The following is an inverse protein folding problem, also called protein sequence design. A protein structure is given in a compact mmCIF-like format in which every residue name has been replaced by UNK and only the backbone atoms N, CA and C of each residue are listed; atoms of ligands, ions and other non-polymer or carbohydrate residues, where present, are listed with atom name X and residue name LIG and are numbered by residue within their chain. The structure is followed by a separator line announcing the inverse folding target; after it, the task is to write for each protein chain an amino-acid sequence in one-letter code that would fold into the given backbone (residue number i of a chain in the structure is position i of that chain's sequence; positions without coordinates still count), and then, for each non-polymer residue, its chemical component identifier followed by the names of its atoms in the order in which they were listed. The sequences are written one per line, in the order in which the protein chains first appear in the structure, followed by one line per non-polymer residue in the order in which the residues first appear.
data_IF_395191397760
#
_entry.id   IF_395191397760
#
_cell.length_a   1.000
_cell.length_b   1.000
_cell.length_c   1.000
_cell.angle_alpha   90.00
_cell.angle_beta   90.00
_cell.angle_gamma   90.00
#
_symmetry.space_group_name_H-M   'P 1'
#
loop_
_entity.id
_entity.type
_entity.pdbx_description
1 polymer ?
#
# COMPACT_ATOMS: atom_id res chain seq x y z
N UNK A 1 10.57 -9.38 -7.99
CA UNK A 1 8.99 -9.49 -9.03
C UNK A 1 8.79 -10.29 -10.03
N UNK A 2 10.28 -9.82 -11.19
CA UNK A 2 10.29 -11.01 -12.07
C UNK A 2 10.44 -12.55 -11.70
N UNK A 3 11.99 -12.27 -11.01
CA UNK A 3 12.34 -13.65 -9.88
C UNK A 3 11.48 -14.54 -9.61
N UNK A 4 10.43 -13.63 -8.84
CA UNK A 4 9.83 -14.19 -8.03
C UNK A 4 8.13 -14.62 -8.51
N UNK A 5 7.97 -14.89 -10.08
CA UNK A 5 7.05 -14.67 -10.26
C UNK A 5 5.86 -13.92 -10.51
N UNK A 6 5.88 -13.06 -9.47
CA UNK A 6 4.80 -12.10 -9.08
C UNK A 6 4.48 -11.13 -10.05
N UNK A 7 5.08 -10.84 -10.96
CA UNK A 7 5.12 -9.88 -12.19
C UNK A 7 5.68 -10.53 -13.13
N UNK A 8 4.75 -10.79 -14.48
CA UNK A 8 5.50 -11.18 -15.71
C UNK A 8 6.05 -10.03 -16.81
N UNK A 9 7.44 -10.73 -17.24
CA UNK A 9 8.49 -9.79 -18.01
C UNK A 9 7.54 -8.81 -18.36
N UNK A 10 6.69 -8.83 -19.65
CA UNK A 10 5.87 -7.59 -19.83
C UNK A 10 4.89 -6.92 -19.62
N UNK A 11 4.73 -7.53 -18.40
CA UNK A 11 4.18 -5.94 -17.34
C UNK A 11 4.79 -5.09 -16.29
N UNK A 12 5.97 -5.55 -16.05
CA UNK A 12 7.34 -4.93 -15.47
C UNK A 12 7.31 -3.20 -15.56
N UNK A 13 7.60 -2.98 -16.34
CA UNK A 13 7.73 -0.97 -16.82
C UNK A 13 6.55 -0.75 -16.48
N UNK A 14 4.94 -1.28 -17.22
CA UNK A 14 3.88 -0.89 -16.49
C UNK A 14 3.30 -0.71 -15.21
N UNK A 15 3.65 -1.79 -14.41
CA UNK A 15 3.95 -1.84 -13.16
C UNK A 15 4.78 -0.45 -12.74
N UNK A 16 5.94 -0.49 -12.59
CA UNK A 16 7.06 0.43 -11.97
C UNK A 16 6.51 1.72 -12.63
N UNK A 17 6.07 2.09 -13.58
CA UNK A 17 5.64 3.35 -14.52
C UNK A 17 4.44 3.42 -13.88
N UNK A 18 3.58 3.16 -13.00
CA UNK A 18 2.04 3.38 -12.13
C UNK A 18 1.40 3.34 -13.20
N UNK A 19 1.60 2.99 -15.30
CA UNK A 19 0.48 2.70 -15.97
C UNK A 19 -0.78 1.59 -15.40
N UNK A 20 -0.35 0.39 -15.26
CA UNK A 20 -1.33 -0.55 -14.07
C UNK A 20 -1.29 -0.44 -12.58
N UNK A 21 -2.24 0.57 -12.48
CA UNK A 21 -2.44 0.83 -11.23
C UNK A 21 -2.67 -0.29 -10.00
N UNK A 22 -3.52 -1.33 -10.51
CA UNK A 22 -4.04 -2.69 -9.71
C UNK A 22 -2.91 -3.38 -10.14
N UNK A 23 -2.11 -3.63 -10.77
CA UNK A 23 -1.31 -4.53 -10.60
C UNK A 23 -0.01 -3.68 -10.00
N UNK A 24 0.56 -2.65 -10.39
CA UNK A 24 1.36 -2.09 -9.15
C UNK A 24 1.08 -2.00 -7.92
N UNK A 25 0.28 -1.77 -7.35
CA UNK A 25 -0.60 -1.50 -5.61
C UNK A 25 -0.32 -3.17 -5.41
N UNK A 26 -1.17 -4.32 -6.14
CA UNK A 26 -0.54 -5.65 -5.98
C UNK A 26 1.02 -5.84 -5.73
N UNK A 27 1.96 -5.58 -6.56
CA UNK A 27 3.10 -5.92 -7.02
C UNK A 27 4.09 -5.20 -5.48
N UNK A 28 3.62 -4.07 -4.85
CA UNK A 28 3.92 -3.50 -4.21
C UNK A 28 3.68 -3.72 -3.14
N UNK A 29 2.37 -4.35 -2.23
CA UNK A 29 1.85 -5.50 -1.05
C UNK A 29 2.48 -6.42 -0.96
N UNK A 30 2.60 -7.22 -2.01
CA UNK A 30 3.42 -8.48 -2.02
C UNK A 30 4.90 -8.31 -1.78
N UNK A 31 5.58 -6.60 -2.02
CA UNK A 31 7.10 -6.69 -1.39
C UNK A 31 7.00 -5.88 -0.11
N UNK A 32 6.35 -5.56 0.29
CA UNK A 32 5.87 -4.77 1.80
C UNK A 32 5.88 -5.97 2.27
N UNK A 33 4.96 -6.84 2.34
CA UNK A 33 4.55 -7.94 3.51
C UNK A 33 5.76 -8.74 3.29
N UNK A 34 6.31 -9.33 2.47
CA UNK A 34 7.45 -9.56 2.11
C UNK A 34 8.41 -8.94 2.67
N UNK A 35 9.35 -7.75 2.62
CA UNK A 35 10.13 -7.18 3.23
C UNK A 35 10.02 -7.12 4.90
N UNK A 36 8.55 -6.64 5.05
CA UNK A 36 8.33 -6.68 6.74
C UNK A 36 8.92 -7.93 7.34
N UNK A 37 8.48 -9.11 6.99
CA UNK A 37 8.31 -10.27 7.35
C UNK A 37 9.86 -10.25 7.62
N UNK A 38 10.92 -10.11 6.74
CA UNK A 38 12.47 -10.46 6.83
C UNK A 38 12.86 -9.37 8.05
N UNK A 39 12.50 -8.15 7.98
CA UNK A 39 13.15 -7.49 8.94
C UNK A 39 11.89 -7.80 10.49
N UNK A 40 11.10 -8.33 10.53
CA UNK A 40 10.27 -9.00 11.82
C UNK A 40 11.00 -9.76 12.31
N UNK A 41 11.82 -10.94 11.73
CA UNK A 41 12.74 -12.07 11.54
C UNK A 41 14.04 -11.49 11.92
N UNK A 42 14.53 -10.75 11.14
CA UNK A 42 15.95 -9.79 12.09
C UNK A 42 15.33 -9.71 13.74
N UNK A 43 14.43 -8.93 13.85
CA UNK A 43 14.30 -8.38 15.04
C UNK A 43 13.41 -9.60 16.23
N UNK A 44 13.07 -10.61 15.74
CA UNK A 44 12.89 -12.11 16.32
C UNK A 44 14.55 -12.30 17.12
N UNK A 45 15.25 -12.05 16.21
CA UNK A 45 16.63 -12.99 16.83
C UNK A 45 17.22 -12.12 17.94
N UNK A 46 16.93 -10.66 17.79
CA UNK A 46 17.37 -9.65 19.11
C UNK A 46 16.55 -9.98 20.39
N UNK A 47 15.78 -11.04 20.28
CA UNK A 47 14.75 -10.73 21.61
C UNK A 47 15.35 -11.73 22.13
N UNK A 48 14.75 -11.55 23.85
CA UNK A 48 14.89 -12.69 24.81
C UNK A 48 13.93 -13.64 24.81
N UNK A 49 13.79 -14.64 25.46
CA UNK A 49 12.95 -15.59 26.04
C UNK A 49 11.61 -15.03 26.05
N UNK A 50 11.80 -14.37 27.19
CA UNK A 50 10.26 -13.75 27.58
C UNK A 50 9.76 -12.88 26.98
N UNK A 51 10.40 -12.06 26.03
CA UNK A 51 10.01 -11.20 24.76
C UNK A 51 9.44 -12.13 24.01
N UNK A 52 10.28 -12.87 23.35
CA UNK A 52 9.66 -13.97 22.57
C UNK A 52 7.99 -14.66 22.99
N UNK A 53 8.13 -15.20 23.79
CA UNK A 53 6.43 -15.21 24.80
C UNK A 53 5.58 -14.72 24.31
N UNK A 54 6.02 -13.10 24.31
CA UNK A 54 4.80 -11.99 24.72
C UNK A 54 4.31 -11.90 23.19
N UNK A 55 5.23 -11.94 22.42
CA UNK A 55 4.72 -11.61 20.82
C UNK A 55 4.16 -13.21 20.37
N UNK A 56 4.74 -14.36 20.96
CA UNK A 56 3.82 -15.56 20.80
C UNK A 56 2.05 -15.43 21.70
N UNK A 57 1.77 -14.64 22.18
CA UNK A 57 0.56 -14.18 23.49
C UNK A 57 0.18 -13.59 22.11
N UNK A 58 0.50 -12.28 21.88
CA UNK A 58 -0.29 -11.44 20.84
C UNK A 58 -0.92 -11.91 19.80
N UNK A 59 -0.01 -13.27 19.03
CA UNK A 59 -0.20 -13.88 18.09
C UNK A 59 -1.48 -14.34 18.34
N UNK A 60 -1.32 -15.71 19.19
CA UNK A 60 -2.33 -16.33 19.96
C UNK A 60 -3.96 -15.65 19.94
N UNK A 61 -3.66 -14.34 20.62
CA UNK A 61 -4.81 -13.04 20.84
C UNK A 61 -5.69 -12.98 19.18
N UNK A 62 -4.57 -12.09 18.27
CA UNK A 62 -4.70 -12.15 17.11
C UNK A 62 -5.52 -12.54 16.39
N UNK A 63 -5.10 -14.34 16.82
CA UNK A 63 -6.02 -15.40 15.60
C UNK A 63 -7.42 -15.33 16.34
N UNK A 64 -7.70 -15.42 17.91
CA UNK A 64 -8.81 -15.68 18.60
C UNK A 64 -9.81 -14.19 17.87
N UNK A 65 -9.19 -13.45 18.02
CA UNK A 65 -9.96 -11.87 17.78
C UNK A 65 -9.81 -11.28 16.72
N UNK A 66 -10.87 -12.41 15.44
CA UNK A 66 -10.63 -12.04 14.14
C UNK A 66 -11.87 -10.72 13.76
N UNK A 67 -12.77 -10.46 15.00
CA UNK A 67 -13.57 -9.13 14.91
C UNK A 67 -12.79 -8.12 15.04
N UNK A 68 -13.38 -7.04 14.37
CA UNK A 68 -12.93 -5.79 14.69
C UNK A 68 -12.41 -5.22 16.00
N UNK A 69 -13.91 -5.31 16.46
CA UNK A 69 -13.26 -4.44 18.13
C UNK A 69 -12.40 -5.11 19.33
N UNK A 70 -12.08 -6.33 18.80
CA UNK A 70 -11.47 -7.22 19.84
C UNK A 70 -10.05 -6.94 19.22
N UNK A 71 -9.39 -7.14 17.91
CA UNK A 71 -8.76 -6.46 17.26
C UNK A 71 -8.11 -5.21 17.72
N UNK A 72 -8.47 -4.36 17.59
CA UNK A 72 -8.52 -2.96 17.88
C UNK A 72 -8.15 -2.65 19.50
N UNK A 73 -8.96 -3.84 20.21
CA UNK A 73 -8.28 -3.65 21.89
C UNK A 73 -7.22 -4.47 22.07
N UNK A 74 -6.70 -5.17 21.21
CA UNK A 74 -6.08 -6.36 21.38
C UNK A 74 -4.34 -4.96 20.78
N UNK A 75 -4.37 -4.60 19.80
CA UNK A 75 -3.55 -3.42 19.43
C UNK A 75 -3.23 -1.90 20.18
N UNK A 76 -4.77 -1.72 20.64
CA UNK A 76 -4.10 -0.91 22.13
C UNK A 76 -3.74 -1.28 23.78
N UNK A 77 -3.39 -2.63 23.40
CA UNK A 77 -3.12 -2.68 24.55
C UNK A 77 -1.50 -2.39 24.52
N UNK A 78 -1.63 -2.41 26.28
CA UNK A 78 0.28 -1.84 26.77
C UNK A 78 1.71 -2.75 26.46
N UNK A 79 0.90 -4.50 26.03
CA UNK A 79 2.00 -5.58 25.28
C UNK A 79 2.23 -5.07 24.13
N UNK A 80 1.44 -4.75 23.40
CA UNK A 80 1.29 -4.53 21.75
C UNK A 80 2.27 -2.89 21.70
N UNK A 81 1.70 -2.08 22.53
CA UNK A 81 2.32 -1.07 22.66
C UNK A 81 3.95 -1.17 23.00
N UNK A 82 4.07 -1.59 23.85
CA UNK A 82 5.75 -1.87 24.37
C UNK A 82 6.44 -2.82 23.26
N UNK A 83 6.08 -3.99 22.82
CA UNK A 83 6.81 -4.96 21.58
C UNK A 83 6.96 -3.74 20.48
N UNK A 84 5.99 -2.44 19.94
CA UNK A 84 5.83 -1.55 18.75
C UNK A 84 7.26 -0.67 18.95
N UNK A 85 7.01 -0.23 20.72
CA UNK A 85 8.35 0.31 20.96
C UNK A 85 10.01 -0.64 20.51
N UNK A 86 9.76 -1.46 21.31
CA UNK A 86 10.65 -2.09 21.00
C UNK A 86 11.22 -2.32 19.14
N UNK A 87 10.41 -2.75 18.75
CA UNK A 87 10.51 -2.49 17.37
C UNK A 87 11.31 -1.44 16.68
N UNK A 88 10.62 -0.27 16.94
CA UNK A 88 10.83 0.78 16.51
C UNK A 88 12.30 0.77 16.97
N UNK A 89 13.10 0.73 18.16
CA UNK A 89 13.93 0.75 18.42
C UNK A 89 15.38 0.27 17.84
N UNK A 90 14.87 -1.01 17.58
CA UNK A 90 15.54 -1.87 16.72
C UNK A 90 15.83 -1.07 15.44
N UNK A 91 14.68 -0.48 14.97
CA UNK A 91 14.53 -0.31 12.97
C UNK A 91 15.64 1.15 13.39
N UNK A 92 15.27 1.88 14.32
CA UNK A 92 16.13 3.29 14.51
C UNK A 92 17.56 2.89 14.51
N UNK A 93 18.24 2.09 15.50
CA UNK A 93 19.71 1.58 15.79
C UNK A 93 19.93 1.13 14.12
N UNK A 94 19.37 -0.13 14.09
CA UNK A 94 20.01 -0.91 12.41
C UNK A 94 19.73 0.47 11.39
N UNK A 95 19.07 1.47 11.44
CA UNK A 95 19.28 2.47 10.19
C UNK A 95 20.13 3.19 10.48
N UNK A 96 20.73 3.20 11.63
CA UNK A 96 22.19 4.38 12.19
C UNK A 96 23.41 3.02 11.62
N UNK A 97 23.50 2.20 11.87
CA UNK A 97 24.46 0.73 11.70
C UNK A 97 24.54 0.45 10.40
N UNK A 98 23.59 0.43 9.35
CA UNK A 98 23.27 -0.22 8.25
C UNK A 98 22.43 0.88 7.22
N UNK A 99 23.47 0.81 6.03
CA UNK A 99 22.93 1.76 5.19
C UNK A 99 22.00 0.65 4.11
N UNK A 100 22.01 -0.40 3.72
CA UNK A 100 21.13 -1.07 3.34
C UNK A 100 20.11 -1.69 3.97
N UNK A 101 19.93 -2.12 5.54
CA UNK A 101 18.84 -1.95 6.09
C UNK A 101 18.34 -0.39 5.96
N UNK A 102 18.68 0.56 6.32
CA UNK A 102 18.31 2.22 5.94
C UNK A 102 17.59 2.13 5.00
N UNK A 103 17.90 2.27 3.65
CA UNK A 103 17.57 2.18 2.79
C UNK A 103 15.87 1.33 2.21
N UNK A 104 15.81 -0.04 2.89
CA UNK A 104 14.93 -0.93 2.68
C UNK A 104 13.95 -0.64 3.67
N UNK A 105 14.29 0.03 4.67
CA UNK A 105 13.06 0.52 5.72
C UNK A 105 12.64 1.57 5.33
N UNK A 106 13.42 2.57 5.00
CA UNK A 106 12.43 4.17 3.87
C UNK A 106 11.47 3.45 2.95
N UNK A 107 11.85 2.33 1.99
CA UNK A 107 10.99 2.09 1.39
C UNK A 107 9.47 1.36 1.70
N UNK A 108 9.86 0.75 2.98
CA UNK A 108 8.45 0.16 3.52
C UNK A 108 8.20 1.47 4.27
N UNK A 109 8.48 2.65 5.10
CA UNK A 109 7.84 3.21 5.48
C UNK A 109 7.02 4.38 4.28
N UNK A 110 7.42 4.47 3.00
CA UNK A 110 6.71 5.08 2.09
C UNK A 110 5.42 3.98 1.94
N UNK A 111 5.81 3.06 1.44
CA UNK A 111 4.47 2.28 0.99
C UNK A 111 3.39 2.25 2.24
N UNK A 112 4.04 2.43 3.49
CA UNK A 112 2.69 2.31 4.47
C UNK A 112 2.35 4.01 4.26
N UNK A 113 2.66 4.76 3.61
CA UNK A 113 2.38 6.61 3.76
C UNK A 113 1.80 6.32 2.38
N UNK A 114 1.97 5.61 1.25
CA UNK A 114 0.82 5.43 0.14
C UNK A 114 -0.27 4.78 0.53
N UNK A 115 -0.35 3.65 1.61
CA UNK A 115 -1.25 3.36 1.92
C UNK A 115 -2.23 4.01 2.72
N UNK A 116 -2.03 4.59 4.01
CA UNK A 116 -2.99 5.34 4.77
C UNK A 116 -3.39 6.86 3.28
N UNK A 117 -2.61 7.46 2.32
CA UNK A 117 -3.36 8.36 1.85
C UNK A 117 -4.45 7.22 1.23
N UNK A 118 -4.58 6.38 0.57
CA UNK A 118 -5.19 5.34 -0.05
C UNK A 118 -6.45 5.54 0.88
N UNK A 119 -6.33 5.24 2.01
CA UNK A 119 -7.68 5.17 2.98
C UNK A 119 -8.66 6.65 3.62
N UNK A 120 -8.00 7.30 3.19
CA UNK A 120 -8.55 8.72 3.68
C UNK A 120 -10.02 9.36 2.74
N UNK A 121 -10.04 8.44 1.54
CA UNK A 121 -11.13 8.65 0.40
C UNK A 121 -12.12 7.36 -0.14
N UNK A 122 -11.83 6.53 1.41
CA UNK A 122 -12.33 5.29 1.08
C UNK A 122 -13.84 5.57 2.70
N UNK A 123 -14.96 4.64 2.72
CA UNK A 123 -15.94 4.64 3.56
C UNK A 123 -16.44 2.87 3.85
N UNK A 124 -16.27 2.80 5.17
CA UNK A 124 -16.16 0.94 5.47
C UNK A 124 -18.35 0.99 5.55
N UNK A 125 -18.21 -0.11 5.09
CA UNK A 125 -19.87 -0.58 4.90
C UNK A 125 -20.41 -1.61 5.95
N UNK A 126 -19.27 -1.98 6.95
CA UNK A 126 -20.30 -2.97 7.69
C UNK A 126 -18.46 -2.85 9.18
N UNK A 127 -19.36 -3.62 10.33
CA UNK A 127 -18.42 -3.52 11.26
C UNK A 127 -17.86 -4.80 11.61
N UNK A 128 -18.04 -6.44 10.79
CA UNK A 128 -17.49 -6.93 11.31
C UNK A 128 -15.99 -7.70 10.90
N UNK A 129 -16.39 -7.22 9.48
CA UNK A 129 -14.79 -7.36 8.93
C UNK A 129 -14.09 -6.37 8.42
N UNK A 130 -13.40 -5.75 9.62
CA UNK A 130 -12.72 -4.16 10.06
C UNK A 130 -12.01 -3.45 9.11
N UNK A 131 -11.65 -4.66 8.16
CA UNK A 131 -10.19 -4.13 7.39
C UNK A 131 -10.67 -3.65 5.67
N UNK A 132 -11.46 -3.84 5.32
CA UNK A 132 -11.79 -3.58 4.20
C UNK A 132 -12.59 -2.59 4.16
N UNK A 133 -12.13 -1.16 3.62
CA UNK A 133 -12.72 0.06 2.82
C UNK A 133 -12.76 0.02 1.12
N UNK A 134 -13.65 1.03 0.85
CA UNK A 134 -13.97 0.89 -0.56
C UNK A 134 -14.04 2.24 -1.04
N UNK A 135 -13.62 2.63 -2.00
CA UNK A 135 -13.58 4.73 -2.23
C UNK A 135 -14.84 4.40 -2.59
N UNK A 136 -15.23 5.98 -2.20
CA UNK A 136 -16.33 6.91 -1.83
C UNK A 136 -17.29 6.55 -2.91
N UNK A 137 -17.06 7.14 -4.12
CA UNK A 137 -17.42 6.35 -5.33
C UNK A 137 -18.15 5.21 -5.78
N UNK A 138 -17.25 4.02 -5.73
CA UNK A 138 -17.91 2.86 -5.88
C UNK A 138 -18.61 2.42 -4.54
N UNK A 139 -18.72 3.24 -3.27
CA UNK A 139 -19.96 2.97 -2.27
C UNK A 139 -21.22 3.37 -2.60
N UNK A 140 -20.79 4.63 -3.05
CA UNK A 140 -22.46 5.36 -3.71
C UNK A 140 -22.97 4.12 -5.21
N UNK A 141 -22.29 3.89 -5.77
CA UNK A 141 -22.29 3.13 -6.77
C UNK A 141 -22.77 1.70 -6.74
N UNK A 142 -22.18 1.38 -5.47
CA UNK A 142 -22.95 0.42 -5.29
C UNK A 142 -24.49 0.04 -4.20
N UNK A 143 -24.22 1.03 -3.76
CA UNK A 143 -25.94 1.55 -2.86
C UNK A 143 -26.52 1.82 -3.15
N UNK A 144 -26.45 3.82 -3.42
CA UNK A 144 -27.55 4.31 -3.85
C UNK A 144 -27.75 4.56 -5.42
N UNK A 145 -26.76 4.35 -6.25
CA UNK A 145 -26.76 4.18 -7.46
C UNK A 145 -27.06 2.82 -7.99
N UNK A 146 -27.47 1.76 -7.46
CA UNK A 146 -27.07 0.40 -7.83
C UNK A 146 -28.76 0.15 -7.78
N UNK A 147 -29.66 0.69 -7.07
CA UNK A 147 -30.72 0.31 -7.01
C UNK A 147 -31.84 1.17 -7.68
N UNK A 148 -31.54 2.57 -7.84
CA UNK A 148 -31.72 3.73 -8.85
C UNK A 148 -31.34 3.51 -10.34
N UNK A 149 -30.46 2.62 -10.91
CA UNK A 149 -30.41 2.78 -12.07
C UNK A 149 -31.31 1.10 -12.76
N UNK A 150 -31.99 2.20 -13.62
CA UNK A 150 -32.84 1.13 -14.49
C UNK A 150 -32.42 0.33 -15.52
N UNK A 151 -33.03 -0.80 -15.73
CA UNK A 151 -31.93 -1.88 -16.93
C UNK A 151 -31.99 -0.61 -18.88
N UNK A 152 -31.04 -0.38 -18.88
CA UNK A 152 -30.71 0.48 -20.01
C UNK A 152 -30.10 2.67 -19.61
N UNK A 153 -29.90 2.31 -18.05
CA UNK A 153 -29.32 3.61 -17.60
C UNK A 153 -30.06 4.92 -17.86
N UNK A 154 -29.78 6.21 -17.55
CA UNK A 154 -30.74 7.15 -17.78
C UNK A 154 -31.05 7.77 -18.87
N UNK A 155 -30.65 7.68 -19.93
CA UNK A 155 -30.65 7.69 -21.17
C UNK A 155 -31.70 8.53 -21.46
N UNK A 156 -32.40 9.69 -21.85
CA UNK A 156 -33.85 10.70 -22.38
C UNK A 156 -34.06 10.85 -20.59
N UNK A 157 -34.22 10.31 -19.95
CA UNK A 157 -34.94 10.89 -18.48
C UNK A 157 -34.27 12.29 -17.95
N UNK A 158 -32.80 12.15 -18.35
CA UNK A 158 -31.87 13.52 -18.00
C UNK A 158 -32.33 14.49 -19.00
N UNK A 159 -33.29 14.67 -19.91
CA UNK A 159 -33.64 15.62 -20.53
C UNK A 159 -35.07 16.20 -20.20
N UNK A 160 -35.54 15.69 -19.48
CA UNK A 160 -36.71 15.91 -19.21
C UNK A 160 -36.95 16.94 -17.07
N UNK A 161 -36.41 17.35 -16.94
CA UNK A 161 -36.66 18.04 -15.74
C UNK A 161 -37.62 17.82 -14.34
N UNK A 162 -39.12 17.46 -15.21
CA UNK A 162 -39.94 16.79 -14.60
C UNK A 162 -40.00 15.57 -14.20
N UNK A 163 -39.39 14.95 -14.82
CA UNK A 163 -39.36 13.30 -14.70
C UNK A 163 -37.52 13.23 -13.38
N UNK A 164 -36.83 14.54 -14.05
CA UNK A 164 -35.43 14.05 -13.26
C UNK A 164 -35.72 14.17 -11.58
N UNK A 165 -36.64 15.15 -11.34
CA UNK A 165 -37.05 15.58 -10.11
C UNK A 165 -37.96 14.76 -9.49
N UNK A 166 -39.15 13.95 -9.96
CA UNK A 166 -40.06 12.79 -9.73
C UNK A 166 -38.98 11.46 -9.26
N UNK A 167 -38.22 11.14 -9.96
CA UNK A 167 -36.74 10.44 -9.79
C UNK A 167 -36.00 10.69 -8.45
N UNK A 168 -35.64 11.31 -8.07
CA UNK A 168 -34.67 11.86 -7.26
C UNK A 168 -35.59 12.06 -6.20
N UNK A 169 -36.85 12.49 -6.04
CA UNK A 169 -37.73 12.55 -4.63
C UNK A 169 -38.10 11.28 -4.52
N UNK A 170 -38.25 9.89 -5.98
CA UNK A 170 -38.84 8.81 -5.03
C UNK A 170 -37.98 7.52 -5.24
N UNK A 171 -36.96 7.55 -5.97
CA UNK A 171 -35.85 6.75 -6.07
C UNK A 171 -36.11 5.80 -4.69
N UNK A 172 -35.35 6.62 -3.51
CA UNK A 172 -35.08 5.98 -2.38
C UNK A 172 -36.37 4.90 -2.24
N UNK A 173 -37.60 5.30 -1.66
CA UNK A 173 -38.78 5.00 -1.72
C UNK A 173 -38.90 3.75 -2.31
N UNK A 174 -39.07 4.15 -3.91
CA UNK A 174 -39.09 2.39 -4.68
C UNK A 174 -38.04 1.51 -4.30
N UNK A 175 -36.90 1.51 -4.02
CA UNK A 175 -35.72 0.87 -3.85
C UNK A 175 -36.07 -0.21 -2.49
N UNK A 176 -36.65 0.64 -1.57
CA UNK A 176 -37.12 0.67 -0.01
C UNK A 176 -38.42 -1.10 -0.26
N UNK A 177 -38.78 -0.14 -1.41
CA UNK A 177 -40.53 -1.15 -1.16
C UNK A 177 -39.99 -2.21 -1.90
N UNK A 178 -39.46 -2.25 -3.08
CA UNK A 178 -38.61 -3.28 -3.59
C UNK A 178 -37.97 -4.38 -3.14
N UNK A 179 -36.77 -4.06 -2.15
CA UNK A 179 -36.47 -5.10 -1.23
C UNK A 179 -37.25 -5.60 -0.23
N UNK A 180 -38.14 -5.03 0.08
CA UNK A 180 -39.59 -5.20 1.07
C UNK A 180 -39.77 -6.57 0.29
N UNK A 181 -40.84 -6.41 -1.08
CA UNK A 181 -41.30 -7.29 -1.93
C UNK A 181 -40.52 -8.03 -2.27
N UNK A 182 -39.20 -8.37 -2.43
CA UNK A 182 -38.30 -9.69 -2.62
C UNK A 182 -37.99 -10.30 -1.20
N UNK A 183 -38.06 -9.94 -0.17
CA UNK A 183 -37.94 -10.38 0.98
C UNK A 183 -39.29 -11.17 1.07
N UNK A 184 -40.40 -10.84 1.09
CA UNK A 184 -41.71 -11.17 1.15
C UNK A 184 -42.04 -12.60 0.07
N UNK A 185 -41.04 -12.22 -1.09
CA UNK A 185 -40.86 -13.27 -2.03
C UNK A 185 -40.46 -14.22 -1.94
N UNK A 186 -39.27 -14.04 -0.68
CA UNK A 186 -38.13 -15.07 -0.17
C UNK A 186 -36.81 -15.57 -1.33
N UNK A 187 -36.94 -14.09 -2.06
CA UNK A 187 -36.21 -13.75 -3.50
C UNK A 187 -34.32 -13.04 -2.52
N UNK A 188 -34.54 -12.91 -1.76
CA UNK A 188 -33.21 -12.00 -1.17
C UNK A 188 -32.12 -12.92 -1.56
N UNK A 189 -31.37 -11.68 -2.04
CA UNK A 189 -29.72 -12.35 -2.32
C UNK A 189 -29.19 -12.84 -1.66
N UNK A 190 -28.58 -13.91 -1.71
CA UNK A 190 -27.54 -14.57 -0.62
C UNK A 190 -26.47 -13.79 -0.84
N UNK A 191 -26.13 -13.14 0.46
CA UNK A 191 -25.50 -12.56 0.85
C UNK A 191 -23.40 -13.06 0.86
N UNK A 192 -22.99 -12.78 -0.59
CA UNK A 192 -21.98 -13.51 -0.96
C UNK A 192 -20.60 -13.15 -0.35
N UNK A 193 -20.10 -14.12 0.62
CA UNK A 193 -18.66 -13.89 1.42
C UNK A 193 -17.81 -12.68 0.58
N UNK A 194 -16.99 -12.19 1.39
CA UNK A 194 -16.06 -11.23 -0.10
C UNK A 194 -14.98 -12.10 -0.58
N UNK A 195 -15.57 -11.72 -2.04
CA UNK A 195 -13.97 -12.63 -2.73
C UNK A 195 -12.57 -12.57 -2.31
N UNK A 196 -12.40 -11.39 -1.41
CA UNK A 196 -10.66 -11.32 -1.02
C UNK A 196 -10.75 -11.92 0.46
N UNK A 197 -11.66 -12.24 1.31
CA UNK A 197 -11.42 -13.46 2.66
C UNK A 197 -11.72 -14.63 1.38
N UNK A 198 -11.86 -15.63 0.44
CA UNK A 198 -12.19 -16.62 0.20
C UNK A 198 -10.83 -17.18 0.51
N UNK A 199 -11.29 -18.28 1.38
CA UNK A 199 -9.97 -19.33 1.40
C UNK A 199 -8.94 -19.67 0.57
N UNK A 200 -9.19 -19.51 -0.59
CA UNK A 200 -8.23 -19.69 -2.12
C UNK A 200 -7.30 -18.64 -2.40
N UNK A 201 -8.16 -17.40 -2.20
CA UNK A 201 -7.83 -16.14 -2.48
C UNK A 201 -6.70 -15.67 -1.22
N UNK A 202 -6.85 -16.21 0.02
CA UNK A 202 -5.57 -15.87 1.38
C UNK A 202 -4.27 -16.68 1.31
N UNK A 203 -4.79 -18.49 0.40
CA UNK A 203 -3.84 -18.80 0.12
C UNK A 203 -2.98 -18.77 -1.25
N UNK A 204 -3.24 -18.34 -2.22
CA UNK A 204 -2.73 -17.42 -3.55
C UNK A 204 -2.22 -16.32 -3.00
N UNK A 205 -2.77 -15.32 -2.31
CA UNK A 205 -1.99 -14.26 -1.57
C UNK A 205 -0.69 -14.56 -0.75
N UNK A 206 -1.13 -15.36 0.56
CA UNK A 206 0.19 -15.74 0.78
C UNK A 206 1.73 -16.84 0.38
N UNK A 207 1.48 -17.46 -0.95
CA UNK A 207 1.99 -18.03 -1.26
C UNK A 207 2.81 -17.00 -2.24
N UNK A 208 2.16 -16.20 -2.38
CA UNK A 208 3.18 -15.28 -3.80
C UNK A 208 3.75 -14.25 -2.89
N UNK A 209 3.38 -13.99 -1.77
CA UNK A 209 4.69 -13.39 -0.56
C UNK A 209 5.53 -13.97 -0.04
N UNK A 210 5.33 -15.54 0.41
CA UNK A 210 6.29 -16.87 0.65
C UNK A 210 7.49 -16.36 -0.44
N UNK A 211 6.85 -16.86 -2.03
CA UNK A 211 7.79 -16.61 -3.28
C UNK A 211 8.42 -15.48 -3.53
N UNK A 212 8.06 -14.16 -3.03
CA UNK A 212 8.95 -13.32 -3.21
C UNK A 212 9.86 -13.26 -1.71
N UNK A 213 9.27 -13.69 -0.58
CA UNK A 213 10.36 -14.09 0.42
C UNK A 213 11.45 -14.63 0.22
N UNK A 214 11.25 -15.97 -0.68
CA UNK A 214 12.00 -17.10 -0.48
C UNK A 214 13.07 -16.50 -1.81
N UNK A 215 12.75 -15.86 -2.71
CA UNK A 215 13.18 -14.92 -3.76
C UNK A 215 14.34 -13.69 -3.02
N UNK A 216 13.86 -13.24 -2.36
CA UNK A 216 15.05 -12.24 -1.46
C UNK A 216 15.74 -12.93 -0.64
N UNK A 217 15.60 -13.68 -0.02
CA UNK A 217 16.48 -14.83 1.23
C UNK A 217 17.61 -15.37 -0.04
N UNK A 218 17.02 -15.68 -1.19
CA UNK A 218 18.18 -16.35 -2.48
C UNK A 218 19.22 -15.17 -2.84
N UNK A 219 18.76 -14.21 -2.56
CA UNK A 219 19.83 -12.52 -3.10
C UNK A 219 20.53 -12.78 -1.60
N UNK A 220 20.52 -10.84 -1.81
CA UNK A 220 20.87 -10.90 -0.48
C UNK A 220 20.04 -10.05 0.17
N UNK A 221 19.81 -10.63 1.95
CA UNK A 221 18.94 -10.30 2.50
C UNK A 221 18.82 -8.76 2.99
N UNK A 222 18.34 -7.42 2.83
CA UNK A 222 18.72 -6.76 3.16
C UNK A 222 18.60 -6.40 5.17
N UNK A 223 17.96 -7.41 5.71
CA UNK A 223 17.69 -7.00 6.57
C UNK A 223 18.57 -8.07 8.13
N UNK A 224 19.30 -9.27 7.09
CA UNK A 224 20.04 -10.14 8.12
C UNK A 224 21.59 -10.19 7.26
N UNK A 225 22.14 -8.82 6.61
CA UNK A 225 23.35 -9.17 6.11
C UNK A 225 24.20 -8.14 6.89
N UNK A 226 25.34 -8.29 7.69
CA UNK A 226 26.13 -7.12 7.88
C UNK A 226 26.85 -6.34 6.99
N UNK A 227 26.75 -6.16 5.56
CA UNK A 227 27.21 -5.34 4.68
C UNK A 227 27.15 -3.75 5.31
N UNK A 228 28.17 -3.28 5.48
CA UNK A 228 28.46 -1.87 5.88
C UNK A 228 28.02 -1.13 4.86
N UNK A 229 28.13 -1.45 3.69
CA UNK A 229 27.53 -0.83 2.31
C UNK A 229 26.66 -0.84 1.65
N UNK A 230 26.11 0.26 0.47
CA UNK A 230 24.84 -0.07 0.27
C UNK A 230 25.04 -0.81 -1.42
N UNK A 231 24.18 -2.03 -1.18
CA UNK A 231 24.41 -3.35 -2.32
C UNK A 231 23.23 -3.12 -3.17
N UNK A 232 23.27 -3.82 -3.93
CA UNK A 232 22.00 -4.45 -5.08
C UNK A 232 21.67 -5.51 -4.72
N UNK A 233 20.84 -5.31 -4.07
CA UNK A 233 19.91 -7.01 -4.18
C UNK A 233 20.34 -8.34 -4.81
N UNK A 234 20.12 -8.17 -6.38
CA UNK A 234 20.00 -9.36 -6.73
C UNK A 234 21.98 -9.47 -7.30
N UNK A 235 22.56 -8.66 -7.83
CA UNK A 235 23.73 -8.88 -8.04
C UNK A 235 25.37 -8.62 -7.16
N UNK A 236 24.69 -8.34 -6.08
CA UNK A 236 25.66 -7.73 -4.88
C UNK A 236 26.68 -7.19 -5.05
N UNK A 237 26.30 -6.55 -6.31
CA UNK A 237 27.14 -4.64 -6.66
C UNK A 237 27.19 -3.60 -5.97
N UNK A 238 28.25 -2.97 -5.05
CA UNK A 238 28.22 -2.41 -4.21
C UNK A 238 28.05 -1.04 -4.72
N UNK A 239 27.16 0.22 -4.41
CA UNK A 239 26.81 1.61 -4.56
C UNK A 239 28.27 2.32 -4.88
N UNK A 240 28.14 2.63 -6.58
CA UNK A 240 29.11 4.04 -6.20
C UNK A 240 28.78 5.26 -5.43
N UNK A 241 29.64 5.68 -4.97
CA UNK A 241 30.11 6.76 -4.15
C UNK A 241 28.89 7.95 -4.35
N UNK A 242 28.52 8.22 -5.39
CA UNK A 242 27.81 9.32 -5.86
C UNK A 242 26.26 8.75 -5.41
N UNK A 243 26.27 7.48 -5.82
CA UNK A 243 25.09 6.93 -5.80
C UNK A 243 24.64 6.42 -4.37
N UNK A 244 25.48 5.81 -3.48
CA UNK A 244 25.44 6.08 -1.83
C UNK A 244 24.79 7.26 -1.63
N UNK A 245 25.59 8.11 -1.48
CA UNK A 245 25.64 9.65 -0.84
C UNK A 245 23.88 10.21 -1.28
N UNK A 246 23.88 9.89 -2.54
CA UNK A 246 22.20 10.54 -2.69
C UNK A 246 21.08 9.78 -2.74
N UNK A 247 21.41 8.63 -2.33
CA UNK A 247 20.48 7.64 -1.84
C UNK A 247 20.27 7.82 0.01
N UNK A 248 21.51 7.99 0.48
CA UNK A 248 21.14 8.33 1.99
C UNK A 248 20.64 9.45 2.17
N UNK A 249 20.45 10.93 1.49
CA UNK A 249 20.26 12.39 1.86
C UNK A 249 18.61 12.33 0.60
N UNK A 250 18.77 11.56 0.22
CA UNK A 250 17.50 11.49 -1.00
C UNK A 250 16.14 12.09 0.09
N UNK A 251 15.31 11.77 1.30
CA UNK A 251 14.77 11.88 2.16
C UNK A 251 14.43 13.47 2.44
N UNK A 252 15.80 14.21 3.26
CA UNK A 252 16.00 15.46 3.51
C UNK A 252 16.07 16.31 2.21
N UNK A 253 16.59 15.51 0.99
CA UNK A 253 16.61 16.41 -0.52
C UNK A 253 15.04 17.01 -0.78
N UNK A 254 14.26 15.83 -0.46
CA UNK A 254 12.85 15.67 -0.89
C UNK A 254 11.84 16.45 0.34
N UNK A 255 12.17 16.62 1.46
CA UNK A 255 11.74 17.39 2.35
C UNK A 255 11.68 18.75 2.06
N UNK A 256 12.94 18.99 1.60
CA UNK A 256 13.46 20.70 1.45
C UNK A 256 12.78 21.25 0.65
N UNK A 257 12.63 20.39 -0.64
CA UNK A 257 11.99 21.00 -1.67
C UNK A 257 10.65 20.77 -1.56
N UNK A 258 9.85 20.05 -0.28
CA UNK A 258 8.34 20.16 -0.38
C UNK A 258 8.07 21.43 0.25
N UNK A 259 8.79 21.55 1.34
CA UNK A 259 8.75 22.58 2.41
C UNK A 259 8.80 23.89 1.73
N UNK A 260 10.17 24.41 0.66
CA UNK A 260 9.94 25.52 -0.25
C UNK A 260 9.34 25.34 -1.30
N UNK A 261 8.43 24.42 -2.01
CA UNK A 261 7.25 24.35 -2.50
C UNK A 261 6.02 24.70 -1.93
N UNK A 262 5.82 24.43 -0.31
CA UNK A 262 4.69 24.55 0.14
C UNK A 262 4.60 26.02 0.70
N UNK A 263 5.81 26.50 1.10
CA UNK A 263 6.48 28.45 1.22
C UNK A 263 5.87 28.82 0.27
N UNK A 264 6.40 28.73 -1.28
CA UNK A 264 6.47 29.59 -2.04
C UNK A 264 5.22 29.14 -3.24
N UNK A 265 4.68 28.56 -3.03
CA UNK A 265 3.20 28.02 -4.26
C UNK A 265 2.10 27.88 -3.34
N UNK A 266 1.73 27.57 -2.00
CA UNK A 266 0.40 26.94 -1.52
C UNK A 266 0.44 28.02 -0.35
N UNK A 267 0.87 28.60 0.56
CA UNK A 267 1.21 29.23 2.02
C UNK A 267 1.33 30.77 1.42
N UNK A 268 2.38 30.97 0.66
CA UNK A 268 2.55 32.57 0.04
C UNK A 268 1.40 33.30 -0.13
N UNK A 269 1.97 34.59 -0.08
CA UNK A 269 1.06 35.82 -0.32
C UNK A 269 0.31 35.46 -1.63
N UNK A 270 0.53 34.72 -2.51
CA UNK A 270 -0.17 34.71 -4.10
C UNK A 270 -0.16 32.90 -4.23
N UNK A 271 -0.99 32.49 -3.71
CA UNK A 271 -0.91 30.38 -3.16
C UNK A 271 -1.28 30.37 -5.34
N UNK A 272 -0.80 29.11 -5.53
CA UNK A 272 -1.10 28.47 -7.19
C UNK A 272 -1.02 26.86 -6.53
N UNK A 273 -2.06 26.20 -6.45
CA UNK A 273 -2.65 25.06 -6.58
C UNK A 273 -2.18 24.29 -7.89
N UNK A 274 -1.73 24.99 -8.88
CA UNK A 274 -1.51 24.29 -10.13
C UNK A 274 -0.22 24.18 -10.21
N UNK A 275 0.43 24.48 -9.69
CA UNK A 275 1.92 24.99 -9.98
C UNK A 275 2.39 23.24 -9.52
N UNK A 276 3.65 23.02 -10.32
CA UNK A 276 3.95 21.86 -10.50
C UNK A 276 5.46 21.36 -9.55
N UNK A 277 5.24 20.74 -9.06
CA UNK A 277 6.42 20.42 -7.89
C UNK A 277 7.37 19.84 -8.76
N UNK A 278 8.24 20.40 -9.35
CA UNK A 278 9.93 19.38 -10.38
C UNK A 278 10.38 18.48 -9.47
N UNK A 279 10.70 17.38 -9.92
CA UNK A 279 11.13 16.37 -10.13
C UNK A 279 12.93 16.61 -9.49
N UNK A 280 13.42 15.87 -8.25
CA UNK A 280 14.30 16.40 -7.86
C UNK A 280 15.34 15.20 -9.16
N UNK A 281 16.38 15.54 -8.80
CA UNK A 281 17.17 14.37 -10.29
C UNK A 281 17.97 13.69 -9.02
N UNK A 282 18.05 12.40 -8.91
CA UNK A 282 18.75 11.70 -7.72
C UNK A 282 19.40 10.56 -8.51
N UNK A 283 20.76 10.43 -8.11
CA UNK A 283 21.44 9.80 -8.55
C UNK A 283 21.25 7.97 -8.39
N UNK A 284 20.91 6.97 -9.33
CA UNK A 284 20.14 5.59 -8.84
C UNK A 284 20.85 5.04 -9.78
N UNK A 285 21.24 3.53 -9.53
CA UNK A 285 21.95 2.24 -9.85
C UNK A 285 21.26 2.19 -11.71
N UNK A 286 19.91 2.87 -12.18
CA UNK A 286 19.89 3.60 -13.29
C UNK A 286 21.10 4.57 -13.96
N UNK A 287 21.94 4.83 -13.65
CA UNK A 287 22.85 5.57 -14.17
C UNK A 287 24.16 4.72 -14.04
N UNK A 288 24.68 3.44 -13.35
CA UNK A 288 25.61 2.81 -13.57
C UNK A 288 25.19 1.62 -14.75
N UNK A 289 26.09 2.08 -15.65
CA UNK A 289 26.38 1.19 -17.19
C UNK A 289 25.54 2.38 -18.07
N UNK A 290 25.30 3.38 -18.24
CA UNK A 290 24.85 4.23 -19.43
C UNK A 290 26.08 4.79 -20.09
N UNK A 291 26.52 4.44 -21.11
CA UNK A 291 27.35 4.57 -21.88
C UNK A 291 27.36 6.19 -22.61
N UNK A 292 28.36 6.92 -21.83
CA UNK A 292 28.15 8.63 -22.66
C UNK A 292 28.49 8.47 -24.18
N UNK A 293 26.95 8.72 -24.48
CA UNK A 293 26.67 8.90 -25.92
C UNK A 293 27.14 10.60 -26.11
N UNK A 294 28.25 10.89 -26.25
CA UNK A 294 28.92 11.75 -26.95
C UNK A 294 28.25 12.35 -28.39
N UNK A 295 27.30 13.88 -27.81
CA UNK A 295 26.92 14.34 -29.46
C UNK A 295 27.60 14.88 -29.70
N UNK A 296 28.09 14.24 -31.04
CA UNK A 296 29.03 14.63 -32.12
C UNK A 296 27.90 15.70 -32.66
N UNK A 297 28.30 16.96 -32.54
CA UNK A 297 28.04 18.16 -32.94
C UNK A 297 28.06 18.42 -34.83
N UNK A 298 27.37 17.72 -35.63
CA UNK A 298 27.56 18.09 -36.57
C UNK A 298 28.25 19.19 -36.99
N UNK A 299 29.03 19.48 -37.74
CA UNK A 299 29.34 21.14 -37.99
C UNK A 299 28.71 20.97 -39.61
#
# INVERSE_FOLDING_TARGET
MIESESVAPGSLKGVLSGKHYNRCVRAHKMIYEAMERLRFQAFEKTLSTLEKGDIHAIDINVQEGKERRKFMEICASDKVTDMKMLYDLFIEKQCEENPLFAFWSKYIEMLIVAASITQNWTVQRQDEYGFSSVACDQTIEQTLNRDSKMKGGMVGMTLNKGAVHRWLMGQAERSAITKQCEAMANVTEVTRLRKNLDKTRIEADEKAVEDVTKTIKSMINPFANEHDELVHLTSGTIAPLEVAEDMKTMLQKGETTAVEFMKTHIIGSEPNIYSALKKTKLQTYSVVGKKVTSKSKKG
#
